data_IF_526574525832
#
_entry.id   IF_526574525832
#
_cell.length_a   1.000
_cell.length_b   1.000
_cell.length_c   1.000
_cell.angle_alpha   90.00
_cell.angle_beta   90.00
_cell.angle_gamma   90.00
#
_symmetry.space_group_name_H-M   'P 1'
#
loop_
_entity.id
_entity.type
_entity.pdbx_description
1 polymer ?
#
# COMPACT_ATOMS: atom_id res chain seq x y z
N UNK A 1 -5.21 19.23 7.27
CA UNK A 1 -3.63 19.37 6.82
C UNK A 1 -3.38 17.60 7.12
N UNK A 2 -3.05 16.52 6.17
CA UNK A 2 -2.23 15.28 6.54
C UNK A 2 -1.02 15.37 7.30
N UNK A 3 -0.56 14.94 8.12
CA UNK A 3 0.05 14.38 9.28
C UNK A 3 1.08 13.23 8.80
N UNK A 4 2.17 13.04 8.59
CA UNK A 4 3.01 12.42 8.21
C UNK A 4 3.99 12.38 8.89
N UNK A 5 4.02 10.94 9.98
CA UNK A 5 5.07 10.54 10.29
C UNK A 5 6.44 9.85 9.42
N UNK A 6 7.46 10.39 9.19
CA UNK A 6 9.20 10.26 8.86
C UNK A 6 9.84 9.23 9.64
N UNK A 7 10.20 8.17 9.66
CA UNK A 7 10.90 7.39 10.15
C UNK A 7 12.57 6.55 9.28
N UNK A 8 13.36 7.68 9.88
CA UNK A 8 14.77 7.37 8.73
C UNK A 8 15.93 7.54 10.14
N UNK A 9 17.20 6.23 10.27
CA UNK A 9 18.11 7.29 11.08
C UNK A 9 18.79 8.15 10.61
N UNK A 10 18.70 8.16 8.96
CA UNK A 10 20.08 8.84 8.45
C UNK A 10 19.63 10.67 8.56
N UNK A 11 19.90 11.51 9.86
CA UNK A 11 19.32 12.83 10.09
C UNK A 11 19.54 13.43 8.90
N UNK A 12 20.35 13.08 7.82
CA UNK A 12 20.07 14.65 6.68
C UNK A 12 19.36 14.17 5.54
N UNK A 13 19.01 13.15 5.52
CA UNK A 13 17.69 12.52 4.83
C UNK A 13 16.71 12.95 5.42
N UNK A 14 16.14 12.57 6.62
CA UNK A 14 14.92 12.93 7.37
C UNK A 14 14.68 14.25 7.31
N UNK A 15 15.71 14.94 7.73
CA UNK A 15 15.59 16.34 7.90
C UNK A 15 15.02 16.91 6.77
N UNK A 16 15.82 16.36 5.58
CA UNK A 16 15.72 17.20 4.12
C UNK A 16 14.54 16.66 3.49
N UNK A 17 13.71 15.34 3.89
CA UNK A 17 12.22 15.05 3.64
C UNK A 17 11.51 15.95 4.43
N UNK A 18 11.57 16.13 5.66
CA UNK A 18 11.01 16.70 6.43
C UNK A 18 10.59 18.54 6.47
N UNK A 19 11.62 18.74 6.09
CA UNK A 19 11.71 20.33 5.21
C UNK A 19 10.83 20.27 4.48
N UNK A 20 11.09 19.62 3.03
CA UNK A 20 10.72 19.61 2.03
C UNK A 20 8.78 19.69 1.74
N UNK A 21 8.62 18.55 2.65
CA UNK A 21 7.02 17.91 2.74
C UNK A 21 6.03 19.45 3.72
N UNK A 22 7.07 19.92 4.71
CA UNK A 22 6.60 21.00 5.33
C UNK A 22 6.13 21.94 4.05
N UNK A 23 7.10 22.40 3.73
CA UNK A 23 7.01 23.12 2.67
C UNK A 23 5.51 23.19 1.37
N UNK A 24 5.40 21.54 1.20
CA UNK A 24 4.43 20.97 0.10
C UNK A 24 2.94 21.38 1.34
N UNK A 25 3.09 21.99 2.79
CA UNK A 25 2.09 22.28 3.48
C UNK A 25 2.00 20.91 4.13
N UNK A 26 2.41 20.02 4.48
CA UNK A 26 2.05 18.42 5.37
C UNK A 26 2.60 19.23 6.43
N UNK A 27 1.96 18.37 7.66
CA UNK A 27 2.30 18.38 9.50
C UNK A 27 3.19 17.33 9.06
N UNK A 28 4.25 17.70 9.40
CA UNK A 28 5.50 16.18 9.70
C UNK A 28 5.94 16.26 11.18
N UNK A 29 5.88 15.35 11.77
CA UNK A 29 6.42 14.43 12.60
C UNK A 29 7.67 13.42 12.33
N UNK A 30 8.76 13.21 13.49
CA UNK A 30 10.06 12.67 12.88
C UNK A 30 10.43 11.91 13.73
N UNK A 31 10.94 10.61 13.78
CA UNK A 31 11.19 9.64 14.36
C UNK A 31 13.01 9.21 13.94
N UNK A 32 13.93 8.63 14.62
CA UNK A 32 15.62 8.55 14.56
C UNK A 32 15.25 6.82 14.38
N UNK A 33 14.16 6.30 14.91
CA UNK A 33 14.51 4.80 15.29
C UNK A 33 13.34 4.25 15.33
N UNK A 34 12.73 2.92 15.40
CA UNK A 34 11.63 1.85 15.10
C UNK A 34 10.72 1.89 16.13
N UNK A 35 11.74 2.74 17.94
CA UNK A 35 10.75 2.34 19.30
C UNK A 35 10.39 3.49 19.26
N UNK A 36 10.74 4.76 19.18
CA UNK A 36 10.50 5.86 18.48
C UNK A 36 8.97 6.11 18.11
N UNK A 37 9.10 5.69 16.77
CA UNK A 37 7.81 5.37 15.46
C UNK A 37 6.47 4.64 15.88
N UNK A 38 6.97 3.72 16.87
CA UNK A 38 6.22 2.78 17.38
C UNK A 38 5.23 3.76 18.22
N UNK A 39 6.59 4.26 19.46
CA UNK A 39 5.42 5.49 20.17
C UNK A 39 4.52 6.70 19.86
N UNK A 40 5.16 6.96 18.44
CA UNK A 40 4.47 8.03 17.91
C UNK A 40 3.04 7.53 17.22
N UNK A 41 3.49 6.25 16.55
CA UNK A 41 2.09 5.33 16.30
C UNK A 41 1.06 5.68 17.01
N UNK A 42 0.95 5.27 18.48
CA UNK A 42 0.05 4.98 19.09
C UNK A 42 -0.19 6.66 19.78
N UNK A 43 0.26 7.34 20.20
CA UNK A 43 0.16 8.68 20.90
C UNK A 43 -0.16 9.53 19.83
N UNK A 44 -0.19 9.45 18.82
CA UNK A 44 -0.18 10.87 17.67
C UNK A 44 -1.00 10.38 16.84
N UNK A 45 -2.28 11.51 16.00
CA UNK A 45 -3.08 10.61 14.74
C UNK A 45 -2.01 11.39 13.85
N UNK A 46 -1.45 9.78 13.12
CA UNK A 46 -0.53 10.02 11.78
C UNK A 46 -1.72 9.53 11.07
N UNK A 47 -1.45 10.52 9.74
CA UNK A 47 -1.98 9.84 8.48
C UNK A 47 -1.11 9.24 6.99
N UNK A 48 0.13 9.39 7.40
CA UNK A 48 0.48 8.55 6.60
C UNK A 48 2.50 8.02 7.26
N UNK A 49 2.34 7.34 7.01
CA UNK A 49 3.98 6.54 7.20
C UNK A 49 4.86 6.56 6.25
N UNK A 50 6.51 7.71 5.95
CA UNK A 50 7.30 6.93 5.90
C UNK A 50 8.15 6.37 6.48
N UNK A 51 8.82 5.21 6.13
CA UNK A 51 9.24 4.31 6.63
C UNK A 51 10.60 3.42 6.29
N UNK A 52 11.99 3.73 6.91
CA UNK A 52 13.06 3.39 6.26
C UNK A 52 13.19 1.65 7.08
N UNK A 53 13.36 0.71 6.57
CA UNK A 53 13.70 -0.33 7.05
C UNK A 53 14.90 -0.97 7.46
N UNK A 54 15.94 -0.44 7.63
CA UNK A 54 17.17 -0.41 8.00
C UNK A 54 17.34 0.09 9.36
N UNK A 55 16.47 0.20 10.21
CA UNK A 55 16.41 1.27 11.61
C UNK A 55 17.39 0.69 12.87
N UNK A 56 18.02 1.51 13.49
CA UNK A 56 18.49 1.00 14.46
C UNK A 56 17.45 0.19 15.52
N UNK A 57 17.99 -0.39 16.69
CA UNK A 57 17.13 -0.89 17.88
C UNK A 57 15.72 -1.73 17.47
N UNK A 58 14.94 -0.68 16.73
CA UNK A 58 13.60 -2.07 16.15
C UNK A 58 13.64 -1.90 15.13
N UNK A 59 13.41 -3.32 14.24
CA UNK A 59 13.21 -2.73 12.39
C UNK A 59 12.79 -2.31 11.78
N UNK A 60 12.54 -1.61 10.74
CA UNK A 60 11.30 -1.33 10.50
C UNK A 60 10.12 -1.98 10.11
N UNK A 61 11.05 -3.49 9.19
CA UNK A 61 10.18 -4.25 8.94
C UNK A 61 9.02 -4.79 10.38
N UNK A 62 9.57 -4.70 11.65
CA UNK A 62 8.63 -4.82 12.91
C UNK A 62 8.03 -4.06 12.90
N UNK A 63 8.26 -2.64 12.83
CA UNK A 63 7.38 -1.70 12.93
C UNK A 63 6.43 -1.74 11.96
N UNK A 64 6.61 -1.69 10.88
CA UNK A 64 5.18 -1.89 9.94
C UNK A 64 4.19 -3.54 10.49
N UNK A 65 4.91 -4.27 10.77
CA UNK A 65 4.22 -5.64 10.94
C UNK A 65 3.38 -5.32 12.86
N UNK A 66 4.13 -4.44 13.21
CA UNK A 66 2.89 -4.22 14.41
C UNK A 66 2.31 -3.18 13.82
N UNK A 67 2.25 -2.55 13.42
CA UNK A 67 1.39 -1.51 13.09
C UNK A 67 0.34 -2.12 11.94
N UNK A 68 0.13 -3.24 11.55
CA UNK A 68 -0.97 -3.90 10.80
C UNK A 68 -1.56 -5.42 11.83
N UNK A 69 -0.67 -5.46 12.68
CA UNK A 69 -1.40 -6.47 13.02
C UNK A 69 -2.37 -5.33 14.65
N UNK A 70 -1.89 -4.62 15.14
CA UNK A 70 -3.19 -3.17 15.19
C UNK A 70 -4.50 -3.14 14.66
N UNK A 71 -4.41 -3.58 13.05
CA UNK A 71 -5.88 -2.97 12.48
C UNK A 71 -5.49 -1.95 11.64
N UNK A 72 -4.88 -1.30 11.92
CA UNK A 72 -3.96 0.23 11.18
C UNK A 72 -4.37 -0.08 9.60
N UNK A 73 -4.73 0.52 8.82
CA UNK A 73 -5.10 1.00 7.46
C UNK A 73 -4.34 2.58 7.19
N UNK A 74 -3.36 3.29 8.12
CA UNK A 74 -2.77 4.17 7.08
C UNK A 74 -1.92 3.79 6.00
N UNK A 75 -1.91 4.48 5.11
CA UNK A 75 -0.75 4.49 3.91
C UNK A 75 0.65 4.26 4.33
N UNK A 76 1.68 3.42 4.00
CA UNK A 76 3.16 3.76 4.44
C UNK A 76 3.50 3.45 3.02
N UNK A 77 4.60 3.93 2.87
CA UNK A 77 5.53 4.18 2.06
C UNK A 77 6.86 3.74 2.52
N UNK A 78 7.57 2.74 2.49
CA UNK A 78 8.71 2.10 2.87
C UNK A 78 9.98 3.13 1.34
N UNK A 79 10.68 3.51 2.54
CA UNK A 79 12.10 3.72 1.70
C UNK A 79 13.15 2.60 2.18
N UNK A 80 13.79 1.80 0.92
CA UNK A 80 14.68 0.81 0.98
C UNK A 80 15.70 0.83 0.23
N UNK A 81 16.88 0.71 0.84
CA UNK A 81 18.34 0.27 -0.28
C UNK A 81 18.45 -1.27 -0.70
N UNK A 82 17.46 -1.97 -0.39
CA UNK A 82 17.22 -3.50 -1.00
C UNK A 82 16.95 -3.77 -2.30
N UNK A 83 17.59 -3.93 -3.36
CA UNK A 83 17.20 -3.83 -5.01
C UNK A 83 16.47 -5.27 -5.20
N UNK A 84 16.63 -6.33 -4.19
CA UNK A 84 16.63 -7.54 -4.37
C UNK A 84 15.04 -7.90 -4.88
N UNK A 85 14.46 -8.43 -6.11
CA UNK A 85 13.39 -8.97 -5.54
C UNK A 85 12.33 -9.47 -5.16
N UNK A 86 12.90 -10.36 -4.37
CA UNK A 86 12.48 -10.85 -2.88
C UNK A 86 12.26 -10.10 -1.57
N UNK A 87 13.17 -9.00 -1.69
CA UNK A 87 13.01 -8.00 -0.66
C UNK A 87 11.40 -7.24 -0.86
N UNK A 88 11.07 -6.80 -1.55
CA UNK A 88 10.10 -6.58 -2.49
C UNK A 88 8.57 -6.60 -1.62
N UNK A 89 8.73 -8.46 -2.53
CA UNK A 89 7.69 -9.30 -2.42
C UNK A 89 7.42 -9.08 -0.69
N UNK A 90 8.33 -9.05 0.10
CA UNK A 90 8.38 -9.46 1.65
C UNK A 90 7.29 -8.18 1.99
N UNK A 91 8.13 -6.83 1.85
CA UNK A 91 7.96 -5.83 2.20
C UNK A 91 6.47 -5.36 1.67
N UNK A 92 5.15 -5.57 0.81
CA UNK A 92 3.99 -5.33 0.54
C UNK A 92 3.34 -6.67 1.04
N UNK A 93 4.21 -7.93 1.28
CA UNK A 93 2.95 -9.00 2.38
C UNK A 93 3.11 -8.35 3.50
N UNK A 94 4.30 -7.82 4.15
CA UNK A 94 4.12 -7.25 5.28
C UNK A 94 3.24 -6.00 5.43
N UNK A 95 2.51 -5.33 4.17
CA UNK A 95 2.12 -4.64 4.53
C UNK A 95 1.87 -2.81 4.05
N UNK A 96 3.15 -2.93 2.95
CA UNK A 96 3.68 -1.57 2.85
C UNK A 96 2.28 -1.50 1.71
N UNK A 97 2.36 0.01 1.14
CA UNK A 97 1.35 0.29 0.38
C UNK A 97 2.06 0.36 -1.27
N UNK A 98 3.16 1.11 -1.02
CA UNK A 98 3.98 0.97 -1.92
C UNK A 98 5.98 1.19 -1.19
N UNK A 99 6.78 1.72 -2.51
CA UNK A 99 7.90 1.44 -1.97
C UNK A 99 9.19 2.19 -2.81
N UNK A 100 10.11 2.86 -1.92
CA UNK A 100 11.18 3.86 -3.11
C UNK A 100 12.17 3.04 -2.67
N UNK A 101 13.15 3.03 -3.65
CA UNK A 101 14.61 2.73 -3.76
C UNK A 101 14.96 3.42 -3.11
N UNK A 102 16.16 3.47 -2.24
CA UNK A 102 17.81 4.71 -2.23
C UNK A 102 18.72 4.22 -3.64
N UNK A 103 19.10 5.28 -3.99
CA UNK A 103 18.88 6.63 -3.86
C UNK A 103 17.49 7.18 -4.91
N UNK A 104 16.60 8.64 -3.85
CA UNK A 104 15.32 8.58 -4.43
C UNK A 104 15.43 10.22 -5.00
N UNK A 105 14.96 10.73 -5.62
CA UNK A 105 14.68 12.40 -5.83
C UNK A 105 12.97 12.22 -4.73
N UNK A 106 13.33 13.72 -4.29
CA UNK A 106 12.05 14.09 -3.26
C UNK A 106 10.62 14.40 -4.52
N UNK A 107 11.11 14.43 -5.69
CA UNK A 107 9.72 14.58 -6.34
C UNK A 107 8.89 13.44 -6.65
N UNK A 108 9.51 11.87 -6.62
CA UNK A 108 9.11 10.22 -6.60
C UNK A 108 8.30 10.67 -5.69
N UNK A 109 9.32 10.40 -4.46
CA UNK A 109 8.47 10.41 -2.92
C UNK A 109 7.17 11.45 -2.76
N UNK A 110 7.16 12.54 -3.04
CA UNK A 110 5.82 13.20 -2.89
C UNK A 110 4.87 13.01 -3.77
N UNK A 111 5.25 12.44 -5.63
CA UNK A 111 4.09 12.06 -6.11
C UNK A 111 3.26 10.60 -5.68
N UNK A 112 3.95 10.14 -4.67
CA UNK A 112 3.66 8.90 -3.86
C UNK A 112 3.18 8.76 -3.32
N UNK A 113 3.40 9.77 -1.97
CA UNK A 113 2.58 10.37 -1.39
C UNK A 113 0.83 10.91 -1.66
N UNK A 114 1.08 11.88 -2.34
CA UNK A 114 -0.25 12.74 -3.01
C UNK A 114 -0.80 11.67 -3.76
N UNK A 115 -0.57 10.28 -3.81
CA UNK A 115 -1.49 9.36 -4.53
C UNK A 115 -1.70 8.48 -3.60
N UNK A 116 -1.24 8.32 -2.54
CA UNK A 116 -1.48 7.76 -1.56
C UNK A 116 -2.50 7.96 -0.80
N UNK A 117 -2.05 9.47 -0.37
CA UNK A 117 -3.21 10.14 0.27
C UNK A 117 -4.47 10.11 0.03
N UNK A 118 -4.43 10.38 -1.42
CA UNK A 118 -5.70 10.58 -2.42
C UNK A 118 -6.71 9.89 -2.13
N UNK A 119 -6.53 8.61 -1.63
CA UNK A 119 -7.28 7.33 -1.50
C UNK A 119 -8.11 7.08 -0.17
N UNK A 120 -7.95 8.39 0.74
CA UNK A 120 -8.41 8.27 2.06
C UNK A 120 -9.89 8.66 1.99
N UNK A 121 -10.02 9.35 0.71
CA UNK A 121 -11.16 10.17 -0.01
C UNK A 121 -12.24 8.57 -0.96
N UNK A 122 -11.98 7.55 -0.49
CA UNK A 122 -12.59 6.93 -0.75
C UNK A 122 -14.14 7.08 -0.02
N UNK A 123 -15.42 7.67 -0.21
CA UNK A 123 -16.18 7.90 0.50
C UNK A 123 -17.13 8.86 -0.10
N UNK A 124 -18.39 8.24 0.23
CA UNK A 124 -19.20 9.13 0.23
C UNK A 124 -20.23 9.71 -0.78
N UNK A 125 -19.69 9.16 -2.31
CA UNK A 125 -20.95 9.08 -2.93
C UNK A 125 -21.37 8.04 -4.16
N UNK A 126 -20.80 6.64 -3.82
CA UNK A 126 -20.77 5.46 -4.21
C UNK A 126 -21.94 4.89 -4.37
N UNK A 127 -22.98 4.79 -5.05
CA UNK A 127 -23.92 3.80 -5.04
C UNK A 127 -23.54 2.27 -5.36
N UNK A 128 -22.06 1.81 -5.49
CA UNK A 128 -21.99 0.52 -5.40
C UNK A 128 -22.24 -0.36 -4.63
N UNK A 129 -22.75 -1.64 -4.30
CA UNK A 129 -23.19 -2.31 -3.27
C UNK A 129 -21.73 -2.64 -2.51
N UNK A 130 -21.97 -2.11 -0.79
CA UNK A 130 -21.09 -2.27 0.17
C UNK A 130 -20.27 -3.64 0.32
N UNK A 131 -21.11 -4.87 -0.22
CA UNK A 131 -20.44 -6.12 -0.35
C UNK A 131 -20.93 -6.79 -1.38
N UNK A 132 -19.46 -7.56 -1.64
CA UNK A 132 -19.33 -7.98 -2.97
C UNK A 132 -19.24 -9.78 -3.29
N UNK A 133 -19.27 -10.51 -3.43
CA UNK A 133 -18.93 -12.05 -3.85
C UNK A 133 -17.73 -12.09 -4.46
N UNK A 134 -16.82 -12.71 -4.71
CA UNK A 134 -15.48 -12.90 -5.54
C UNK A 134 -15.16 -14.40 -5.21
N UNK A 135 -15.55 -14.95 -6.04
CA UNK A 135 -15.41 -16.27 -5.93
C UNK A 135 -15.84 -16.82 -4.59
N UNK A 136 -15.28 -18.11 -3.87
CA UNK A 136 -15.63 -18.07 -2.76
C UNK A 136 -15.07 -16.99 -1.39
N UNK A 137 -15.56 -15.86 -1.74
CA UNK A 137 -14.72 -15.00 -0.68
C UNK A 137 -15.97 -13.70 -0.90
N UNK A 138 -16.23 -13.03 0.48
CA UNK A 138 -17.05 -12.06 0.72
C UNK A 138 -16.27 -10.57 0.87
N UNK A 139 -16.41 -9.64 -0.11
CA UNK A 139 -15.62 -8.62 0.16
C UNK A 139 -16.50 -7.26 1.03
N UNK A 140 -16.61 -6.72 1.95
CA UNK A 140 -16.47 -5.48 2.06
C UNK A 140 -15.78 -4.11 2.17
N UNK A 141 -16.30 -3.78 0.80
CA UNK A 141 -15.31 -2.63 0.50
C UNK A 141 -15.76 -0.99 1.47
N UNK A 142 -16.73 -1.12 2.67
CA UNK A 142 -16.83 -0.24 3.48
C UNK A 142 -16.09 -0.13 4.30
N UNK A 143 -15.66 -1.69 4.86
CA UNK A 143 -15.01 -2.42 6.05
C UNK A 143 -13.67 -2.22 5.59
N UNK A 144 -13.36 -2.49 4.79
CA UNK A 144 -11.93 -3.08 3.93
C UNK A 144 -11.72 -4.31 4.10
N UNK A 145 -12.76 -5.03 4.11
CA UNK A 145 -12.94 -6.93 4.71
C UNK A 145 -12.87 -8.07 3.93
N UNK A 146 -12.36 -8.70 3.75
CA UNK A 146 -12.50 -9.93 2.82
C UNK A 146 -12.31 -11.34 3.97
N UNK A 147 -13.58 -11.96 3.66
CA UNK A 147 -14.11 -13.07 4.42
C UNK A 147 -13.68 -14.23 3.81
N UNK A 148 -13.55 -15.00 3.67
CA UNK A 148 -13.14 -16.74 3.18
C UNK A 148 -12.99 -17.72 4.89
N UNK A 149 -13.91 -18.66 4.72
CA UNK A 149 -13.59 -20.21 5.17
C UNK A 149 -13.72 -19.45 6.71
N UNK A 150 -14.48 -18.63 7.02
CA UNK A 150 -14.68 -17.87 8.20
C UNK A 150 -13.86 -17.18 9.08
N UNK A 151 -12.55 -16.93 8.14
CA UNK A 151 -12.13 -16.08 8.78
C UNK A 151 -11.87 -14.94 7.87
N UNK A 152 -11.51 -13.94 8.46
CA UNK A 152 -11.72 -12.12 7.89
C UNK A 152 -10.30 -11.72 8.26
N UNK A 153 -9.61 -11.42 6.73
CA UNK A 153 -8.37 -10.57 6.28
C UNK A 153 -8.97 -9.16 6.20
N UNK A 154 -7.88 -8.59 6.97
CA UNK A 154 -8.16 -6.55 6.35
C UNK A 154 -7.51 -6.77 4.76
N UNK A 155 -8.06 -5.94 4.46
CA UNK A 155 -7.33 -4.89 2.85
C UNK A 155 -7.04 -3.77 3.05
N UNK A 156 -5.81 -3.37 2.52
CA UNK A 156 -5.65 -2.25 2.19
C UNK A 156 -6.20 -1.32 1.39
N UNK A 157 -6.46 0.19 1.29
CA UNK A 157 -7.44 0.39 0.63
C UNK A 157 -6.78 0.39 -1.05
N UNK A 158 -5.66 0.03 -1.11
CA UNK A 158 -4.89 -0.68 -2.74
C UNK A 158 -5.46 -2.03 -2.83
N UNK A 159 -5.58 -2.59 -1.94
CA UNK A 159 -5.85 -4.35 -2.35
C UNK A 159 -7.68 -3.87 -3.22
N UNK A 160 -7.93 -3.09 -2.00
CA UNK A 160 -9.82 -3.14 -2.48
C UNK A 160 -9.59 -2.13 -3.89
N UNK A 161 -9.11 -1.13 -3.72
CA UNK A 161 -9.19 -0.37 -5.30
C UNK A 161 -9.01 -1.07 -6.42
N UNK A 162 -8.17 -2.03 -6.18
CA UNK A 162 -7.60 -2.94 -7.25
C UNK A 162 -8.60 -4.11 -7.77
N UNK A 163 -9.86 -4.37 -6.66
CA UNK A 163 -10.21 -5.50 -6.27
C UNK A 163 -12.05 -4.78 -7.39
N UNK A 164 -11.92 -3.67 -7.11
CA UNK A 164 -12.90 -2.58 -7.58
C UNK A 164 -12.54 -2.56 -8.80
N UNK A 165 -11.70 -2.24 -9.23
CA UNK A 165 -11.10 -1.70 -10.78
C UNK A 165 -11.57 -2.68 -11.31
N UNK A 166 -10.91 -4.32 -10.96
CA UNK A 166 -11.43 -5.41 -11.65
C UNK A 166 -12.97 -5.88 -11.73
N UNK A 167 -13.51 -5.39 -10.93
CA UNK A 167 -14.95 -6.19 -11.04
C UNK A 167 -15.81 -4.68 -11.67
N UNK A 168 -15.67 -3.58 -12.39
CA UNK A 168 -15.84 -2.88 -12.71
C UNK A 168 -15.52 -2.79 -14.51
N UNK A 169 -14.83 -4.18 -14.56
CA UNK A 169 -14.00 -4.23 -15.97
C UNK A 169 -14.09 -6.08 -16.19
N UNK A 170 -14.92 -6.65 -15.12
CA UNK A 170 -14.92 -8.07 -15.36
C UNK A 170 -14.98 -8.50 -16.73
N UNK A 171 -14.22 -9.70 -16.66
CA UNK A 171 -14.20 -10.13 -18.06
C UNK A 171 -13.41 -9.83 -19.15
N UNK A 172 -13.01 -8.20 -18.64
CA UNK A 172 -11.81 -7.38 -19.64
C UNK A 172 -10.55 -7.47 -19.00
N UNK A 173 -9.50 -7.58 -19.57
CA UNK A 173 -8.20 -7.37 -18.71
C UNK A 173 -7.64 -5.73 -18.39
N UNK A 174 -7.17 -5.75 -17.58
CA UNK A 174 -6.98 -4.51 -16.88
C UNK A 174 -5.34 -4.30 -16.65
N UNK A 175 -5.00 -3.32 -17.48
CA UNK A 175 -3.55 -3.15 -17.94
C UNK A 175 -2.44 -2.94 -16.31
N UNK A 176 -1.20 -3.25 -16.36
CA UNK A 176 -0.56 -2.53 -14.83
C UNK A 176 -0.42 -0.82 -15.06
N UNK A 177 -0.48 -0.74 -16.37
CA UNK A 177 -0.40 0.86 -16.29
C UNK A 177 -1.67 1.51 -15.71
N UNK A 178 -2.77 0.67 -16.08
CA UNK A 178 -4.52 0.78 -15.64
C UNK A 178 -4.68 1.42 -14.34
N UNK A 179 -3.99 -0.15 -13.51
CA UNK A 179 -4.00 0.02 -12.21
C UNK A 179 -3.01 1.23 -11.95
N UNK A 180 -1.76 1.52 -11.99
CA UNK A 180 -0.90 2.16 -11.29
C UNK A 180 -2.04 4.00 -11.55
N UNK A 181 -2.80 4.49 -12.99
CA UNK A 181 -3.22 5.31 -13.01
C UNK A 181 -4.20 5.25 -12.45
N UNK A 182 -5.01 4.53 -12.45
CA UNK A 182 -6.57 4.66 -11.34
C UNK A 182 -6.44 3.96 -10.19
N UNK A 183 -5.63 3.21 -10.02
CA UNK A 183 -5.85 2.72 -8.43
C UNK A 183 -4.62 3.21 -7.73
N UNK A 184 -3.36 3.93 -8.48
CA UNK A 184 -2.21 4.73 -7.80
C UNK A 184 -2.24 5.78 -7.92
N UNK A 185 -3.12 6.39 -9.12
CA UNK A 185 -3.49 7.45 -8.99
C UNK A 185 -2.11 8.30 -9.49
N UNK A 186 -1.27 7.16 -10.54
CA UNK A 186 0.24 7.94 -10.99
C UNK A 186 -0.01 8.40 -11.98
N UNK A 187 0.76 9.94 -11.80
CA UNK A 187 0.43 10.31 -13.39
C UNK A 187 1.87 10.34 -14.21
N UNK A 188 3.12 10.20 -13.94
CA UNK A 188 3.95 9.37 -14.19
C UNK A 188 4.22 7.86 -13.66
N UNK A 189 4.27 6.92 -14.40
CA UNK A 189 4.27 5.39 -14.28
C UNK A 189 5.61 5.45 -13.53
N UNK A 190 5.36 4.51 -12.44
CA UNK A 190 6.95 3.99 -11.85
C UNK A 190 7.24 2.71 -12.36
N UNK A 191 8.17 1.59 -11.71
CA UNK A 191 8.19 0.34 -12.26
C UNK A 191 6.66 -0.51 -11.75
N UNK A 192 6.05 -1.13 -12.76
CA UNK A 192 4.99 -1.74 -13.13
C UNK A 192 4.79 -2.75 -11.91
N UNK A 193 6.02 -3.62 -11.56
CA UNK A 193 6.13 -4.03 -10.77
C UNK A 193 5.49 -4.59 -9.00
N UNK A 194 4.99 -3.53 -8.69
CA UNK A 194 4.54 -2.91 -7.68
C UNK A 194 3.06 -3.87 -7.68
N UNK A 195 1.91 -3.54 -8.79
CA UNK A 195 1.03 -4.53 -9.11
C UNK A 195 1.29 -6.01 -8.95
N UNK A 196 2.07 -6.79 -9.60
CA UNK A 196 2.44 -7.85 -9.59
C UNK A 196 2.14 -8.52 -8.37
N UNK A 197 2.92 -7.50 -7.25
CA UNK A 197 3.25 -8.07 -5.98
C UNK A 197 1.79 -8.33 -5.34
N UNK A 198 0.92 -7.02 -5.52
CA UNK A 198 -0.38 -6.98 -4.93
C UNK A 198 -1.41 -8.06 -5.45
N UNK A 199 -1.31 -8.41 -6.62
CA UNK A 199 -1.66 -9.56 -7.27
C UNK A 199 -1.38 -10.68 -6.43
N UNK A 200 -0.50 -11.02 -6.41
CA UNK A 200 -0.36 -12.55 -5.62
C UNK A 200 -0.77 -12.58 -4.36
N UNK A 201 -0.73 -11.12 -3.58
CA UNK A 201 -1.41 -11.01 -2.31
C UNK A 201 -2.36 -11.34 -2.77
N UNK A 202 -3.85 -10.73 -3.20
CA UNK A 202 -5.21 -10.67 -3.52
C UNK A 202 -5.11 -12.35 -4.13
N UNK A 203 -4.52 -12.99 -4.41
CA UNK A 203 -4.40 -14.62 -5.36
C UNK A 203 -4.99 -15.41 -4.02
N UNK A 204 -3.71 -15.05 -3.05
CA UNK A 204 -3.58 -16.22 -1.45
C UNK A 204 -4.68 -15.76 -0.68
N UNK A 205 -5.52 -14.76 -0.92
CA UNK A 205 -6.58 -14.43 -0.29
C UNK A 205 -8.11 -15.05 -0.87
N UNK A 206 -7.75 -14.96 -2.30
CA UNK A 206 -9.27 -15.25 -2.90
C UNK A 206 -8.95 -16.66 -3.61
N UNK A 207 -7.95 -17.01 -4.11
CA UNK A 207 -7.94 -18.41 -4.79
C UNK A 207 -7.64 -19.54 -3.90
N UNK A 208 -8.10 -20.92 -4.35
CA UNK A 208 -8.23 -21.87 -3.64
C UNK A 208 -6.68 -22.54 -3.94
N UNK A 209 -6.36 -22.59 -4.67
CA UNK A 209 -4.99 -22.27 -5.22
C UNK A 209 -4.36 -21.05 -5.96
N UNK A 210 -3.19 -20.26 -5.08
CA UNK A 210 -2.86 -19.14 -5.80
C UNK A 210 -1.53 -19.55 -7.05
N UNK A 211 -1.36 -20.85 -6.76
CA UNK A 211 -0.28 -21.31 -7.95
C UNK A 211 -1.25 -21.06 -9.45
N UNK A 212 -2.90 -22.09 -9.62
CA UNK A 212 -3.25 -22.47 -10.30
C UNK A 212 -4.49 -20.94 -10.77
N UNK A 213 -4.35 -19.83 -10.28
CA UNK A 213 -5.86 -18.84 -10.28
C UNK A 213 -6.71 -18.92 -11.05
N UNK A 214 -7.96 -18.74 -10.45
CA UNK A 214 -9.30 -19.15 -11.23
C UNK A 214 -9.91 -17.91 -11.01
N UNK A 215 -10.07 -16.78 -10.48
CA UNK A 215 -10.66 -15.35 -10.08
C UNK A 215 -9.52 -14.50 -10.94
N UNK A 216 -8.17 -14.31 -10.43
CA UNK A 216 -7.77 -13.37 -10.88
C UNK A 216 -6.40 -14.36 -11.85
N UNK A 217 -7.01 -13.71 -13.27
CA UNK A 217 -6.19 -14.59 -14.22
C UNK A 217 -5.12 -13.61 -15.12
N UNK A 218 -3.91 -14.13 -15.18
CA UNK A 218 -2.90 -13.21 -15.78
C UNK A 218 -3.08 -13.35 -17.57
N UNK A 219 -3.17 -12.04 -18.11
CA UNK A 219 -3.08 -11.87 -19.45
C UNK A 219 -1.94 -11.78 -19.81
N UNK A 220 -0.99 -12.36 -20.41
CA UNK A 220 0.24 -12.55 -20.92
C UNK A 220 0.95 -10.55 -21.67
N UNK A 221 1.82 -10.31 -21.37
CA UNK A 221 1.83 -8.99 -22.04
C UNK A 221 1.11 -8.04 -21.91
N UNK A 222 0.06 -7.97 -20.68
CA UNK A 222 -0.90 -6.95 -20.60
C UNK A 222 -1.24 -6.83 -19.49
N UNK A 223 -1.44 -7.46 -18.89
CA UNK A 223 -1.72 -7.91 -17.19
C UNK A 223 -2.90 -8.30 -16.69
N UNK A 224 -3.75 -8.54 -15.96
CA UNK A 224 -4.94 -9.21 -15.25
C UNK A 224 -6.34 -9.03 -15.54
N UNK A 225 -7.16 -9.65 -15.43
CA UNK A 225 -8.63 -10.04 -15.63
C UNK A 225 -9.60 -10.96 -14.22
N UNK A 226 -10.28 -10.21 -14.19
CA UNK A 226 -11.71 -10.74 -12.84
C UNK A 226 -11.84 -11.55 -13.75
N UNK A 227 -12.02 -13.32 -13.94
CA UNK A 227 -13.36 -14.17 -14.50
C UNK A 227 -14.78 -14.08 -14.11
#
# INVERSE_FOLDING_TARGET
MARILIVEDEEAIRSALAENLRLEGYEVEEAGDGIEASRKLETEPIDFLILDLMLPEKSGTDVLKELREKGSKIPVLVLTARDREVDKVLLLELGADDYVTKPFSFAEVLARIKALLRRTIFSEGDSSPRTVNIGSAEVDFGAFTLKKNDKVYNLSPLEAGMLKLMLEKRGKAVTREEFLRKVWGYSILPDTRTVDFHILKLRRLLEDDPANPQVIITVHGVGYRMA
#
